data_IF_116323248062
#
_entry.id   IF_116323248062
#
_cell.length_a   1.000
_cell.length_b   1.000
_cell.length_c   1.000
_cell.angle_alpha   90.00
_cell.angle_beta   90.00
_cell.angle_gamma   90.00
#
_symmetry.space_group_name_H-M   'P 1'
#
loop_
_entity.id
_entity.type
_entity.pdbx_description
1 polymer ?
#
# COMPACT_ATOMS: atom_id res chain seq x y z
N UNK A 1 21.15 5.38 -11.24
CA UNK A 1 20.32 4.98 -11.30
C UNK A 1 20.27 4.65 -10.43
N UNK A 2 19.62 4.75 -10.08
CA UNK A 2 19.08 4.61 -8.57
C UNK A 2 18.29 3.20 -8.96
N UNK A 3 18.01 2.69 -9.59
CA UNK A 3 17.01 1.81 -9.82
C UNK A 3 15.98 1.27 -8.76
N UNK A 4 15.81 1.86 -8.19
CA UNK A 4 14.84 1.20 -7.14
C UNK A 4 13.26 2.45 -7.94
N UNK A 5 12.42 1.26 -8.36
CA UNK A 5 10.89 2.05 -8.43
C UNK A 5 10.36 1.44 -7.46
N UNK A 6 9.33 2.88 -7.51
CA UNK A 6 8.74 2.84 -5.91
C UNK A 6 7.07 1.84 -6.58
N UNK A 7 6.86 1.84 -7.96
CA UNK A 7 5.87 1.25 -8.75
C UNK A 7 6.06 -0.24 -8.18
N UNK A 8 4.90 -0.39 -7.45
CA UNK A 8 5.14 -2.12 -7.10
C UNK A 8 5.56 -2.55 -5.65
N UNK A 9 6.22 -1.62 -5.07
CA UNK A 9 6.06 -1.51 -3.66
C UNK A 9 4.83 -1.86 -2.72
N UNK A 10 4.78 -2.21 -1.83
CA UNK A 10 3.51 -2.69 -1.07
C UNK A 10 4.22 -1.46 0.01
N UNK A 11 3.51 -0.74 0.59
CA UNK A 11 3.50 -0.04 1.91
C UNK A 11 2.28 -0.08 3.00
N UNK A 12 2.22 0.44 4.32
CA UNK A 12 1.31 0.50 4.84
C UNK A 12 0.64 1.68 5.04
N UNK A 13 -0.23 2.10 5.21
CA UNK A 13 -1.27 3.17 5.52
C UNK A 13 -0.87 3.58 6.62
N UNK A 14 -0.52 4.83 7.00
CA UNK A 14 -0.03 5.28 8.13
C UNK A 14 -1.27 6.47 8.44
N UNK A 15 -1.44 7.37 7.61
CA UNK A 15 -2.40 8.10 7.90
C UNK A 15 -3.66 7.99 6.98
N UNK A 16 -5.09 7.66 7.21
CA UNK A 16 -6.19 7.38 6.41
C UNK A 16 -6.08 8.06 5.34
N UNK A 17 -6.49 7.16 3.54
CA UNK A 17 -6.57 7.92 2.52
C UNK A 17 -7.91 7.72 2.67
N UNK A 18 -8.65 8.87 2.07
CA UNK A 18 -9.85 9.37 2.19
C UNK A 18 -10.92 9.07 0.72
N UNK A 19 -10.25 8.75 0.11
CA UNK A 19 -10.14 8.59 -1.59
C UNK A 19 -10.47 9.96 -1.92
N UNK A 20 -10.45 9.72 -3.42
CA UNK A 20 -10.79 10.69 -4.45
C UNK A 20 -9.51 11.64 -3.98
N UNK A 21 -9.60 12.92 -4.23
CA UNK A 21 -8.28 13.76 -4.34
C UNK A 21 -7.60 13.99 -2.86
N UNK A 22 -8.32 13.69 -1.98
CA UNK A 22 -7.33 13.95 -0.86
C UNK A 22 -6.42 12.87 -0.40
N UNK A 23 -5.29 12.98 -0.43
CA UNK A 23 -3.92 12.41 0.35
C UNK A 23 -4.06 12.03 1.52
N UNK A 24 -3.73 10.44 1.94
CA UNK A 24 -3.34 10.24 3.21
C UNK A 24 -2.23 10.24 3.13
N UNK A 25 -1.58 9.21 4.03
CA UNK A 25 0.38 9.00 3.92
C UNK A 25 0.68 7.57 4.18
N UNK A 26 1.32 6.78 3.65
CA UNK A 26 1.81 6.01 3.20
C UNK A 26 3.14 5.45 3.69
N UNK A 27 3.38 4.91 4.25
CA UNK A 27 5.07 4.09 5.05
C UNK A 27 5.33 2.60 4.03
N UNK A 28 6.16 3.14 3.46
CA UNK A 28 6.67 1.81 2.45
C UNK A 28 8.48 1.99 2.87
N UNK A 29 9.06 0.36 3.17
CA UNK A 29 10.17 0.15 3.27
C UNK A 29 11.40 0.16 2.28
N UNK A 30 12.04 0.90 1.79
CA UNK A 30 12.76 1.13 0.77
C UNK A 30 14.34 0.63 1.22
N UNK A 31 15.42 -0.32 1.13
CA UNK A 31 16.33 -0.64 1.64
C UNK A 31 16.46 -0.56 3.19
N UNK A 32 15.56 -1.44 3.37
CA UNK A 32 15.30 -1.48 5.07
C UNK A 32 15.03 -0.38 5.91
N UNK A 33 14.73 1.48 4.78
CA UNK A 33 14.60 1.86 5.56
C UNK A 33 13.37 2.34 5.89
N UNK A 34 12.41 3.29 6.58
CA UNK A 34 10.82 3.61 5.83
C UNK A 34 10.44 5.06 5.55
N UNK A 35 10.18 5.12 4.64
CA UNK A 35 9.91 6.23 3.97
C UNK A 35 8.28 6.60 3.41
N UNK A 36 7.63 7.84 3.90
CA UNK A 36 6.62 8.04 4.14
C UNK A 36 6.22 8.93 3.07
N UNK A 37 5.33 8.92 2.39
CA UNK A 37 4.33 9.38 1.05
C UNK A 37 2.91 9.77 1.22
N UNK A 38 2.63 10.79 0.50
CA UNK A 38 1.39 11.54 0.33
C UNK A 38 0.96 10.15 -0.34
N UNK A 39 -0.12 9.80 -0.19
CA UNK A 39 -0.75 8.61 -1.23
C UNK A 39 -2.39 8.89 -1.72
N UNK A 40 -2.68 8.79 -2.59
CA UNK A 40 -3.92 8.92 -3.25
C UNK A 40 -4.75 7.46 -4.04
N UNK A 41 -6.16 7.48 -3.74
CA UNK A 41 -6.41 6.34 -4.24
C UNK A 41 -7.75 6.45 -4.19
N UNK A 42 -8.79 6.08 -5.34
CA UNK A 42 -10.15 6.38 -5.35
C UNK A 42 -11.18 6.32 -4.35
N UNK A 43 -10.09 4.63 -3.82
CA UNK A 43 -11.23 4.39 -2.28
C UNK A 43 -10.41 4.47 -1.03
N UNK A 44 -11.30 5.03 -0.57
CA UNK A 44 -11.00 5.07 1.16
C UNK A 44 -10.18 3.60 1.74
N UNK A 45 -8.84 4.28 2.45
CA UNK A 45 -8.39 3.17 2.99
C UNK A 45 -7.46 3.41 4.17
N UNK A 46 -8.42 2.46 5.18
CA UNK A 46 -7.57 2.56 6.71
C UNK A 46 -6.31 2.55 7.27
N UNK A 47 -6.62 3.69 8.21
CA UNK A 47 -5.20 3.22 8.97
C UNK A 47 -4.00 1.68 9.34
N UNK A 48 -3.34 1.30 8.63
CA UNK A 48 -2.81 -0.48 9.20
C UNK A 48 -3.19 -1.30 8.09
N UNK A 49 -4.34 -0.66 7.16
CA UNK A 49 -4.24 -1.30 5.54
C UNK A 49 -2.99 -1.34 4.83
N UNK A 50 -2.49 -2.75 3.68
CA UNK A 50 -1.38 -2.83 2.75
C UNK A 50 -2.13 -1.75 1.97
N UNK A 51 -1.42 -1.32 1.07
CA UNK A 51 -1.37 -1.03 -0.24
C UNK A 51 -0.44 -1.05 -1.70
N UNK A 52 -0.52 -1.12 -2.42
CA UNK A 52 0.62 -1.16 -3.42
C UNK A 52 0.70 0.13 -4.19
N UNK A 53 2.02 0.41 -4.63
CA UNK A 53 1.96 1.85 -5.32
C UNK A 53 1.97 1.48 -6.64
N UNK A 54 1.25 1.92 -7.48
CA UNK A 54 0.95 1.92 -9.12
C UNK A 54 1.16 3.20 -9.68
N UNK A 55 1.81 4.13 -8.95
CA UNK A 55 2.15 5.20 -9.78
C UNK A 55 3.20 6.22 -9.05
N UNK A 56 4.11 6.93 -9.40
CA UNK A 56 5.01 7.83 -8.89
C UNK A 56 4.86 9.22 -9.24
N UNK A 57 3.72 10.03 -8.31
CA UNK A 57 3.81 11.12 -9.11
C UNK A 57 5.42 12.18 -8.92
N UNK A 58 5.62 11.59 -8.36
CA UNK A 58 7.13 12.62 -7.70
C UNK A 58 7.06 13.43 -6.79
N UNK A 59 8.11 13.78 -5.95
CA UNK A 59 7.90 14.90 -4.86
C UNK A 59 7.20 14.36 -3.35
N UNK A 60 7.40 12.97 -3.55
CA UNK A 60 7.03 12.29 -2.25
C UNK A 60 5.54 12.16 -2.77
N UNK A 61 5.07 11.66 -3.52
CA UNK A 61 3.38 11.74 -3.87
C UNK A 61 3.37 10.40 -4.59
N UNK A 62 2.21 9.48 -4.37
CA UNK A 62 2.14 8.13 -4.97
C UNK A 62 0.41 7.95 -5.28
N UNK A 63 0.41 7.11 -5.92
CA UNK A 63 -0.91 6.82 -6.44
C UNK A 63 -0.93 5.46 -6.08
N UNK A 64 -2.27 4.58 -5.14
CA UNK A 64 -1.70 3.23 -4.38
C UNK A 64 -3.21 2.72 -4.82
N UNK A 65 -3.30 0.99 -4.71
CA UNK A 65 -4.75 0.79 -4.52
C UNK A 65 -4.50 -0.06 -3.34
N UNK A 66 -5.60 -0.73 -2.77
CA UNK A 66 -5.69 -1.51 -1.92
C UNK A 66 -5.15 -2.91 -2.35
N UNK A 67 -4.21 -3.23 -1.87
CA UNK A 67 -3.33 -4.76 -1.44
C UNK A 67 -3.86 -5.89 -0.31
N UNK A 68 -4.42 -6.29 -1.06
CA UNK A 68 -5.56 -7.45 -0.22
C UNK A 68 -4.12 -8.42 0.26
N UNK A 69 -3.90 -8.14 1.43
CA UNK A 69 -3.19 -9.13 1.66
C UNK A 69 -3.68 -10.32 2.75
N UNK A 70 -3.05 -10.89 2.85
CA UNK A 70 -4.20 -11.74 3.41
C UNK A 70 -4.48 -12.33 4.34
N UNK A 71 -5.45 -12.07 3.63
CA UNK A 71 -5.77 -12.48 4.16
C UNK A 71 -5.93 -13.67 4.16
N UNK A 72 -5.08 -12.71 3.79
CA UNK A 72 -5.57 -13.63 3.68
C UNK A 72 -5.05 -13.97 3.60
N UNK A 73 -4.54 -14.07 3.24
CA UNK A 73 -4.60 -14.74 3.39
C UNK A 73 -4.69 -15.27 4.01
N UNK A 74 -4.53 -14.79 3.91
CA UNK A 74 -4.88 -15.25 3.76
C UNK A 74 -5.43 -15.85 4.39
N UNK A 75 -5.64 -16.48 3.51
CA UNK A 75 -5.62 -16.98 3.67
C UNK A 75 -5.99 -17.52 3.71
N UNK A 76 -5.82 -17.19 3.44
CA UNK A 76 -5.74 -18.30 3.88
C UNK A 76 -6.44 -18.91 3.67
N UNK A 77 -5.90 -19.02 3.33
CA UNK A 77 -6.14 -19.60 3.29
C UNK A 77 -6.54 -20.14 3.66
N UNK A 78 -6.50 -20.97 3.32
CA UNK A 78 -6.89 -21.55 4.27
C UNK A 78 -7.00 -22.31 4.01
N UNK A 79 -7.18 -22.38 3.71
CA UNK A 79 -7.06 -23.18 3.71
C UNK A 79 -7.37 -23.60 4.19
N UNK A 80 -7.96 -23.81 4.04
CA UNK A 80 -7.95 -24.13 4.26
C UNK A 80 -8.52 -24.83 4.50
N UNK A 81 -8.61 -25.07 4.20
CA UNK A 81 -8.75 -25.34 4.53
C UNK A 81 -9.45 -25.93 4.15
N UNK A 82 -9.32 -26.42 3.95
CA UNK A 82 -9.73 -27.06 4.25
C UNK A 82 -9.65 -27.44 4.28
N UNK A 83 -9.67 -27.85 4.66
CA UNK A 83 -10.20 -28.50 4.64
C UNK A 83 -10.40 -28.31 4.82
N UNK A 84 -10.33 -28.96 4.66
CA UNK A 84 -11.03 -29.50 4.99
C UNK A 84 -11.20 -29.64 4.87
#
# INVERSE_FOLDING_TARGET
MSGQSLVGAVGVVHLRVRGGSQAGEVRVVVEGLPHYYLAYCPVAVEVGQHVVVIHNRGGRQVDVEPWPVADSDVAVVLPQNERN
#
